data_IF_212466216991
#
_entry.id   IF_212466216991
#
_cell.length_a   1.000
_cell.length_b   1.000
_cell.length_c   1.000
_cell.angle_alpha   90.00
_cell.angle_beta   90.00
_cell.angle_gamma   90.00
#
_symmetry.space_group_name_H-M   'P 1'
#
loop_
_entity.id
_entity.type
_entity.pdbx_description
1 polymer ?
#
# COMPACT_ATOMS: atom_id res chain seq x y z
N UNK A 1 12.45 -11.02 -11.04
CA UNK A 1 12.82 -10.99 -9.40
C UNK A 1 11.57 -9.74 -8.83
N UNK A 2 11.16 -10.37 -7.91
CA UNK A 2 9.84 -9.27 -7.17
C UNK A 2 10.88 -8.66 -5.60
N UNK A 3 11.24 -7.36 -6.65
CA UNK A 3 12.19 -6.42 -5.99
C UNK A 3 11.29 -6.29 -4.92
N UNK A 4 11.72 -5.66 -3.69
CA UNK A 4 10.91 -5.41 -2.15
C UNK A 4 10.76 -3.67 -2.54
N UNK A 5 11.15 -3.06 -3.10
CA UNK A 5 11.59 -1.85 -3.35
C UNK A 5 10.02 -1.40 -4.59
N UNK A 6 10.12 -1.86 -5.55
CA UNK A 6 9.02 -2.17 -6.26
C UNK A 6 7.42 -1.65 -5.57
N UNK A 7 7.07 -2.65 -4.37
CA UNK A 7 6.49 -2.67 -3.81
C UNK A 7 6.37 -1.52 -2.44
N UNK A 8 7.47 -0.88 -1.91
CA UNK A 8 7.58 -0.22 -1.17
C UNK A 8 7.51 1.47 -1.94
N UNK A 9 7.73 1.20 -2.93
CA UNK A 9 7.50 3.08 -3.80
C UNK A 9 5.76 3.06 -3.97
N UNK A 10 5.23 1.52 -4.18
CA UNK A 10 3.62 1.95 -4.51
C UNK A 10 3.32 1.98 -3.03
N UNK A 11 3.35 1.66 -1.93
CA UNK A 11 3.04 2.19 -0.55
C UNK A 11 3.39 3.71 -0.01
N UNK A 12 4.68 4.27 -0.63
CA UNK A 12 5.24 5.67 -0.70
C UNK A 12 4.00 6.80 -1.28
N UNK A 13 3.70 5.56 -2.69
CA UNK A 13 2.62 6.34 -3.71
C UNK A 13 1.75 6.69 -3.48
N UNK A 14 0.91 5.55 -2.49
CA UNK A 14 -0.64 5.76 -2.02
C UNK A 14 -0.63 6.70 -1.08
N UNK A 15 0.82 7.05 -0.14
CA UNK A 15 0.55 8.24 0.96
C UNK A 15 0.59 9.51 0.30
N UNK A 16 1.08 9.73 -1.06
CA UNK A 16 1.67 10.88 -1.59
C UNK A 16 0.18 11.35 -2.18
N UNK A 17 -0.72 10.39 -2.93
CA UNK A 17 -2.26 10.86 -3.10
C UNK A 17 -3.22 10.63 -1.80
N UNK A 18 -3.26 10.33 -0.61
CA UNK A 18 -3.66 10.84 0.14
C UNK A 18 -3.53 12.43 0.42
N UNK A 19 -2.03 12.41 0.93
CA UNK A 19 -1.70 13.95 1.20
C UNK A 19 -2.03 14.55 -0.10
N UNK A 20 -2.62 14.31 -0.99
CA UNK A 20 -3.12 15.14 -2.27
C UNK A 20 -4.73 14.74 -2.11
N UNK A 21 -5.21 14.39 -1.40
CA UNK A 21 -6.85 14.35 -1.11
C UNK A 21 -7.60 13.49 -2.18
N UNK A 22 -6.39 12.78 -3.41
CA UNK A 22 -6.61 11.89 -4.05
C UNK A 22 -7.20 9.92 -3.79
N UNK A 23 -8.33 10.30 -2.51
CA UNK A 23 -8.16 9.04 -2.13
C UNK A 23 -8.64 8.08 -2.95
N UNK A 24 -9.32 8.11 -4.08
CA UNK A 24 -9.63 7.53 -5.00
C UNK A 24 -8.70 6.88 -5.66
N UNK A 25 -7.37 7.47 -6.16
CA UNK A 25 -6.25 6.91 -6.64
C UNK A 25 -5.46 6.15 -5.36
N UNK A 26 -5.61 6.98 -4.18
CA UNK A 26 -4.65 6.12 -3.10
C UNK A 26 -5.01 4.65 -2.78
N UNK A 27 -6.73 4.56 -2.50
CA UNK A 27 -7.58 3.04 -2.50
C UNK A 27 -6.40 2.38 -3.84
N UNK A 28 -6.46 2.78 -5.25
CA UNK A 28 -6.23 1.50 -5.99
C UNK A 28 -4.50 1.08 -6.11
N UNK A 29 -3.87 2.43 -5.31
CA UNK A 29 -2.25 2.00 -5.12
C UNK A 29 -2.27 1.46 -3.94
N UNK A 30 -3.11 1.07 -2.81
CA UNK A 30 -2.81 0.76 -1.62
C UNK A 30 -3.21 -0.76 -2.03
N UNK A 31 -4.61 -1.37 -3.04
CA UNK A 31 -4.92 -2.41 -3.15
C UNK A 31 -3.92 -3.26 -4.26
N UNK A 32 -3.20 -2.61 -5.04
CA UNK A 32 -2.16 -2.90 -5.67
C UNK A 32 -0.80 -3.39 -5.24
N UNK A 33 -0.72 -2.84 -4.05
CA UNK A 33 0.78 -3.54 -3.26
C UNK A 33 -0.46 -4.13 -2.17
N UNK A 34 -1.29 -4.39 -1.57
CA UNK A 34 -1.36 -5.53 -1.27
C UNK A 34 -1.89 -6.99 -2.00
N UNK A 35 -1.98 -6.81 -3.10
CA UNK A 35 -2.12 -8.02 -4.20
C UNK A 35 -0.71 -8.47 -4.20
N UNK A 36 0.63 -7.47 -4.44
CA UNK A 36 1.57 -7.95 -5.13
C UNK A 36 2.55 -8.59 -3.95
N UNK A 37 1.56 -8.06 -2.31
CA UNK A 37 2.15 -8.45 -0.79
C UNK A 37 1.59 -9.69 -0.47
N UNK A 38 0.57 -10.59 -1.32
CA UNK A 38 -0.11 -11.14 -1.20
C UNK A 38 0.58 -12.49 -0.69
N UNK A 39 1.59 -12.95 -0.81
CA UNK A 39 2.51 -13.84 -0.21
C UNK A 39 3.60 -13.38 0.27
N UNK A 40 3.47 -12.43 0.81
CA UNK A 40 4.28 -11.71 1.94
C UNK A 40 3.92 -12.22 3.11
N UNK A 41 5.02 -12.46 3.85
CA UNK A 41 4.81 -12.83 5.54
C UNK A 41 3.52 -11.69 6.32
N UNK A 42 2.62 -12.41 6.85
CA UNK A 42 1.55 -11.38 7.44
C UNK A 42 2.13 -10.64 8.13
N UNK A 43 3.19 -11.24 8.80
CA UNK A 43 3.79 -10.21 10.10
C UNK A 43 4.39 -9.30 10.04
N UNK A 44 4.76 -8.91 8.75
CA UNK A 44 5.68 -7.88 8.06
C UNK A 44 4.69 -6.77 8.78
N UNK A 45 5.74 -5.71 9.92
CA UNK A 45 4.94 -4.51 10.69
C UNK A 45 4.71 -3.46 9.30
N UNK A 46 4.86 -3.48 7.70
CA UNK A 46 4.95 -2.54 6.55
C UNK A 46 3.55 -3.45 6.04
N UNK A 47 3.30 -4.11 6.06
CA UNK A 47 1.81 -4.65 5.63
C UNK A 47 0.32 -4.74 6.55
N UNK A 48 0.82 -4.67 7.94
CA UNK A 48 -0.36 -4.16 8.76
C UNK A 48 -0.16 -2.68 9.01
N UNK A 49 0.45 -1.67 8.31
CA UNK A 49 -0.06 -0.29 8.50
C UNK A 49 0.00 0.06 6.99
N UNK A 50 0.37 -0.45 6.11
CA UNK A 50 -0.50 -0.30 4.61
C UNK A 50 -2.33 -0.84 4.85
N UNK A 51 -2.29 -1.87 5.64
CA UNK A 51 -3.87 -2.12 5.59
C UNK A 51 -4.58 -1.42 6.98
N UNK A 52 -3.91 -0.58 7.76
CA UNK A 52 -4.66 0.19 8.11
C UNK A 52 -4.76 1.28 7.71
N UNK A 53 -3.90 1.90 7.17
CA UNK A 53 -3.84 3.30 6.00
C UNK A 53 -4.58 3.34 5.36
N UNK A 54 -5.33 2.13 4.66
CA UNK A 54 -6.29 1.49 3.46
C UNK A 54 -7.53 1.84 4.37
N UNK A 55 -7.53 0.83 5.52
CA UNK A 55 -8.59 0.99 6.34
C UNK A 55 -9.09 2.59 6.48
N UNK A 56 -8.21 2.77 6.70
CA UNK A 56 -8.79 4.63 6.95
C UNK A 56 -8.78 5.52 6.08
N UNK A 57 -8.67 5.27 4.54
CA UNK A 57 -9.26 5.57 3.51
C UNK A 57 -10.94 4.83 3.11
N UNK A 58 -11.27 4.02 3.48
CA UNK A 58 -12.81 3.46 3.49
C UNK A 58 -13.83 4.76 3.86
#
# INVERSE_FOLDING_TARGET
>A
ENFVTGALARLQLARAYVLQGDTTKAKTVYNDFLTLWKDADPDIPILKQAKAEYAKLQ
#
